data_IF_772692347248
#
_entry.id   IF_772692347248
#
_cell.length_a   1.000
_cell.length_b   1.000
_cell.length_c   1.000
_cell.angle_alpha   90.00
_cell.angle_beta   90.00
_cell.angle_gamma   90.00
#
_symmetry.space_group_name_H-M   'P 1'
#
loop_
_entity.id
_entity.type
_entity.pdbx_description
1 polymer ?
#
# COMPACT_ATOMS: atom_id res chain seq x y z
N UNK A 1 -56.80 -15.08 -27.04
CA UNK A 1 -56.84 -16.82 -27.17
C UNK A 1 -55.22 -17.35 -27.58
N UNK A 2 -54.68 -17.34 -26.57
CA UNK A 2 -54.78 -18.46 -26.15
C UNK A 2 -54.08 -19.68 -26.60
N UNK A 3 -52.77 -19.67 -26.16
CA UNK A 3 -52.26 -21.47 -25.45
C UNK A 3 -50.41 -21.14 -25.46
N UNK A 4 -50.30 -21.27 -23.88
CA UNK A 4 -49.56 -22.73 -23.12
C UNK A 4 -49.63 -23.72 -23.38
N UNK A 5 -49.04 -24.79 -23.31
CA UNK A 5 -48.59 -26.46 -22.65
C UNK A 5 -47.17 -26.64 -22.56
N UNK A 6 -47.26 -27.16 -21.60
CA UNK A 6 -45.79 -27.75 -20.78
C UNK A 6 -45.77 -28.68 -20.95
N UNK A 7 -44.19 -29.22 -20.90
CA UNK A 7 -44.06 -30.34 -20.25
C UNK A 7 -43.26 -31.75 -20.93
N UNK A 8 -42.14 -32.26 -21.46
CA UNK A 8 -41.91 -32.94 -20.33
C UNK A 8 -40.25 -33.08 -19.95
N UNK A 9 -39.40 -33.84 -18.71
CA UNK A 9 -38.28 -33.77 -18.55
C UNK A 9 -37.43 -35.58 -19.30
N UNK A 10 -36.22 -34.95 -19.75
CA UNK A 10 -35.62 -36.01 -19.31
C UNK A 10 -33.82 -35.88 -18.77
N UNK A 11 -34.11 -36.22 -17.73
CA UNK A 11 -32.33 -37.10 -17.15
C UNK A 11 -31.35 -36.76 -16.99
N UNK A 12 -30.80 -36.23 -15.77
CA UNK A 12 -29.21 -37.15 -15.56
C UNK A 12 -28.08 -37.13 -16.44
N UNK A 13 -27.10 -35.52 -16.34
CA UNK A 13 -25.57 -35.75 -16.63
C UNK A 13 -25.09 -35.75 -15.67
N UNK A 14 -24.34 -36.69 -14.98
CA UNK A 14 -23.06 -36.29 -13.84
C UNK A 14 -21.93 -35.23 -14.48
N UNK A 15 -22.42 -33.97 -14.34
CA UNK A 15 -20.96 -33.44 -14.92
C UNK A 15 -20.25 -32.21 -13.63
N UNK A 16 -19.60 -32.69 -12.88
CA UNK A 16 -19.17 -31.58 -12.23
C UNK A 16 -18.43 -30.99 -12.87
N UNK A 17 -18.88 -29.70 -12.57
CA UNK A 17 -19.02 -27.71 -12.84
C UNK A 17 -18.49 -27.33 -12.22
N UNK A 18 -16.89 -27.24 -11.74
CA UNK A 18 -16.55 -25.87 -11.19
C UNK A 18 -17.24 -24.95 -10.77
N UNK A 19 -17.28 -24.85 -9.54
CA UNK A 19 -17.97 -23.78 -9.07
C UNK A 19 -16.98 -22.38 -9.19
N UNK A 20 -18.12 -21.56 -9.93
CA UNK A 20 -17.42 -20.04 -10.27
C UNK A 20 -17.14 -19.56 -9.63
N UNK A 21 -15.62 -19.34 -8.79
CA UNK A 21 -15.27 -18.13 -8.34
C UNK A 21 -16.09 -17.09 -8.54
N UNK A 22 -17.48 -16.75 -7.84
CA UNK A 22 -18.26 -15.18 -7.74
C UNK A 22 -16.31 -14.28 -7.24
N UNK A 23 -16.56 -13.81 -8.54
CA UNK A 23 -15.63 -12.55 -8.46
C UNK A 23 -16.27 -11.74 -7.43
N UNK A 24 -16.05 -11.47 -5.62
CA UNK A 24 -16.29 -10.41 -5.09
C UNK A 24 -16.41 -9.26 -5.25
N UNK A 25 -16.92 -9.08 -6.55
CA UNK A 25 -17.08 -7.20 -6.94
C UNK A 25 -18.03 -6.54 -6.27
N UNK A 26 -17.48 -5.40 -5.18
CA UNK A 26 -17.63 -5.02 -4.45
C UNK A 26 -18.10 -3.72 -4.94
N UNK A 27 -19.41 -3.58 -5.06
CA UNK A 27 -20.08 -2.44 -5.91
C UNK A 27 -20.21 -1.44 -4.82
N UNK A 28 -19.13 -0.82 -4.26
CA UNK A 28 -19.44 0.02 -3.27
C UNK A 28 -19.44 1.42 -4.16
N UNK A 29 -20.75 2.25 -3.45
CA UNK A 29 -20.90 3.72 -3.86
C UNK A 29 -19.88 4.59 -3.75
N UNK A 30 -19.19 4.28 -2.54
CA UNK A 30 -18.13 5.04 -1.82
C UNK A 30 -17.38 5.40 -3.32
N UNK A 31 -16.55 4.47 -4.29
CA UNK A 31 -15.74 4.84 -4.91
C UNK A 31 -16.10 5.36 -6.40
N UNK A 32 -17.84 5.84 -6.52
CA UNK A 32 -18.05 6.72 -7.06
C UNK A 32 -18.03 8.27 -7.88
N UNK A 33 -17.38 8.76 -6.27
CA UNK A 33 -17.35 10.19 -6.12
C UNK A 33 -15.63 10.16 -6.12
N UNK A 34 -15.14 9.26 -5.24
CA UNK A 34 -13.37 9.26 -5.24
C UNK A 34 -12.90 9.94 -6.06
N UNK A 35 -11.84 10.89 -6.00
CA UNK A 35 -10.88 10.94 -6.66
C UNK A 35 -8.87 10.43 -6.12
N UNK A 36 -9.54 10.06 -5.00
CA UNK A 36 -7.95 9.55 -4.33
C UNK A 36 -8.61 8.44 -3.10
N UNK A 37 -7.74 7.66 -3.10
CA UNK A 37 -7.99 6.50 -2.03
C UNK A 37 -6.67 6.51 -1.37
N UNK A 38 -6.70 6.08 0.13
CA UNK A 38 -5.68 5.59 1.35
C UNK A 38 -6.10 4.28 1.65
N UNK A 39 -5.21 3.61 1.48
CA UNK A 39 -5.42 2.08 2.31
C UNK A 39 -4.33 1.47 2.74
N UNK A 40 -4.60 1.27 4.42
CA UNK A 40 -4.13 0.98 5.37
C UNK A 40 -3.90 -0.46 5.73
N UNK A 41 -3.17 -1.47 4.90
CA UNK A 41 -2.60 -2.45 4.79
C UNK A 41 -2.08 -2.85 6.07
N UNK A 42 -2.33 -2.28 6.68
CA UNK A 42 -1.65 -2.99 7.87
C UNK A 42 -0.21 -3.63 7.67
N UNK A 43 0.72 -4.08 9.14
CA UNK A 43 1.50 -4.28 9.18
C UNK A 43 2.26 -5.94 8.19
N UNK A 44 2.73 -5.91 7.36
CA UNK A 44 2.47 -6.93 6.10
C UNK A 44 3.94 -8.07 6.45
N UNK A 45 4.22 -7.99 7.76
CA UNK A 45 5.61 -9.09 8.40
C UNK A 45 5.36 -8.99 10.14
N UNK A 46 4.24 -9.34 10.43
CA UNK A 46 4.27 -9.41 12.07
C UNK A 46 5.21 -10.62 12.23
N UNK A 47 6.44 -10.70 11.92
CA UNK A 47 7.54 -11.92 12.00
C UNK A 47 7.27 -12.33 13.99
N UNK A 48 6.98 -11.85 14.67
CA UNK A 48 6.85 -12.23 16.33
C UNK A 48 5.40 -12.62 16.39
N UNK A 49 4.71 -12.53 15.39
CA UNK A 49 3.23 -13.30 15.80
C UNK A 49 2.29 -14.40 14.46
N UNK A 50 3.12 -14.39 13.55
CA UNK A 50 2.61 -15.25 12.57
C UNK A 50 3.03 -16.64 13.00
N UNK A 51 1.76 -17.68 13.71
CA UNK A 51 1.85 -18.60 14.04
C UNK A 51 1.85 -19.58 13.04
N UNK A 52 1.44 -18.97 12.04
CA UNK A 52 0.99 -19.84 10.42
C UNK A 52 1.69 -19.92 9.63
N UNK A 53 1.86 -21.44 9.70
CA UNK A 53 2.99 -22.17 9.07
C UNK A 53 3.32 -22.10 6.93
N UNK A 54 2.25 -20.74 6.82
CA UNK A 54 2.46 -20.74 5.45
C UNK A 54 3.58 -19.59 4.97
N UNK A 55 4.28 -19.89 4.25
CA UNK A 55 5.07 -19.22 3.27
C UNK A 55 4.25 -18.17 1.98
N UNK A 56 3.39 -17.49 2.54
CA UNK A 56 2.65 -16.93 1.62
C UNK A 56 3.97 -15.83 1.43
N UNK A 57 3.67 -15.57 -0.37
CA UNK A 57 4.40 -13.96 -0.81
C UNK A 57 4.17 -13.12 -0.39
N UNK A 58 4.95 -11.93 -0.75
CA UNK A 58 4.73 -10.31 -0.07
C UNK A 58 3.67 -10.13 -1.13
N UNK A 59 3.44 -10.54 -2.17
CA UNK A 59 2.68 -9.77 -3.19
C UNK A 59 1.10 -10.79 -2.73
N UNK A 60 1.08 -11.93 -2.56
CA UNK A 60 -0.39 -12.34 -1.74
C UNK A 60 -0.23 -12.08 -0.52
N UNK A 61 0.30 -11.72 0.43
CA UNK A 61 -0.20 -10.84 2.11
C UNK A 61 -0.66 -10.02 1.43
N UNK A 62 -0.14 -8.78 0.91
CA UNK A 62 -0.77 -7.29 0.57
C UNK A 62 -2.04 -7.34 -0.57
N UNK A 63 -1.96 -8.30 -0.83
CA UNK A 63 -2.75 -8.73 -2.14
C UNK A 63 -4.18 -8.68 -0.74
N UNK A 64 -4.26 -9.88 -0.04
CA UNK A 64 -5.03 -10.28 1.34
C UNK A 64 -5.26 -8.96 2.00
N UNK A 65 -4.55 -8.33 2.11
CA UNK A 65 -4.26 -7.43 3.05
C UNK A 65 -5.20 -5.99 2.48
N UNK A 66 -5.05 -6.07 1.44
CA UNK A 66 -5.62 -5.00 1.16
C UNK A 66 -7.37 -5.39 0.91
N UNK A 67 -7.44 -6.44 0.30
CA UNK A 67 -9.01 -7.07 0.36
C UNK A 67 -9.56 -7.16 1.69
N UNK A 68 -9.03 -7.26 2.30
CA UNK A 68 -9.73 -7.83 3.86
C UNK A 68 -9.88 -6.18 4.59
N UNK A 69 -8.93 -5.20 4.35
CA UNK A 69 -8.77 -3.99 4.73
C UNK A 69 -10.42 -3.15 3.93
N UNK A 70 -10.32 -3.30 2.76
CA UNK A 70 -11.49 -2.58 1.87
C UNK A 70 -12.74 -3.31 1.94
N UNK A 71 -12.99 -4.80 1.99
CA UNK A 71 -14.47 -5.40 2.41
C UNK A 71 -14.39 -5.04 3.80
N UNK A 72 -13.82 -4.94 4.94
CA UNK A 72 -14.00 -4.32 6.24
C UNK A 72 -14.72 -3.02 6.55
N UNK A 73 -14.70 -2.17 5.50
CA UNK A 73 -14.36 -1.17 5.38
C UNK A 73 -15.72 -0.61 4.13
N UNK A 74 -16.05 -1.12 3.36
CA UNK A 74 -17.18 -1.41 2.73
C UNK A 74 -18.46 -2.03 2.82
N UNK A 75 -18.27 -2.98 3.90
CA UNK A 75 -19.56 -3.72 4.03
C UNK A 75 -20.54 -2.81 5.26
N UNK A 76 -20.29 -2.08 6.00
CA UNK A 76 -21.33 -1.47 6.89
C UNK A 76 -21.42 0.08 5.93
N UNK A 77 -20.95 0.59 5.09
CA UNK A 77 -20.99 2.15 4.65
C UNK A 77 -21.83 2.54 3.78
N UNK A 78 -21.91 1.23 2.90
CA UNK A 78 -23.03 1.62 1.71
C UNK A 78 -24.67 2.20 1.83
N UNK A 79 -25.04 2.02 2.98
CA UNK A 79 -26.89 3.15 3.63
C UNK A 79 -26.04 4.26 3.96
N UNK A 80 -24.70 4.71 4.62
CA UNK A 80 -24.23 6.26 5.13
C UNK A 80 -23.19 6.63 3.82
N UNK A 81 -23.29 6.49 2.21
CA UNK A 81 -22.70 6.74 1.62
C UNK A 81 -22.52 8.47 1.68
N UNK A 82 -21.50 9.12 2.20
CA UNK A 82 -21.42 10.57 1.75
C UNK A 82 -20.37 11.18 0.41
N UNK A 83 -20.72 11.40 -0.35
CA UNK A 83 -19.94 12.24 -1.70
C UNK A 83 -18.28 12.78 -0.82
N UNK A 84 -17.54 11.71 -1.13
CA UNK A 84 -16.26 11.98 -0.61
C UNK A 84 -15.01 12.05 -1.56
N UNK A 85 -14.36 12.81 -2.07
CA UNK A 85 -13.24 13.42 -3.12
C UNK A 85 -12.22 12.15 -2.62
N UNK A 86 -12.10 11.96 -1.34
CA UNK A 86 -10.99 11.34 -0.99
C UNK A 86 -11.55 10.55 0.77
N UNK A 87 -11.07 9.30 -0.06
CA UNK A 87 -11.51 8.03 0.69
C UNK A 87 -10.26 7.12 1.74
N UNK A 88 -10.51 7.13 2.99
CA UNK A 88 -9.82 6.28 3.50
C UNK A 88 -10.35 4.95 4.27
N UNK A 89 -9.26 4.01 4.36
CA UNK A 89 -9.79 2.69 4.39
C UNK A 89 -8.62 2.12 5.47
N UNK A 90 -8.83 2.00 6.62
CA UNK A 90 -8.19 1.35 7.59
C UNK A 90 -8.95 0.03 8.69
N UNK A 91 -8.08 -0.88 8.59
CA UNK A 91 -9.01 -1.91 9.39
C UNK A 91 -8.30 -2.05 10.70
N UNK A 92 -8.59 -1.50 11.87
CA UNK A 92 -8.09 -1.23 12.99
C UNK A 92 -7.57 -2.39 13.55
N UNK A 93 -8.24 -3.59 13.55
CA UNK A 93 -7.56 -4.82 14.15
C UNK A 93 -6.55 -5.32 13.47
N UNK A 94 -5.95 -4.58 11.84
CA UNK A 94 -4.77 -4.71 11.31
C UNK A 94 -2.97 -3.61 11.79
N UNK A 95 -3.93 -2.53 12.41
CA UNK A 95 -2.90 -1.27 12.85
C UNK A 95 -2.39 -2.12 14.60
N UNK A 96 -1.14 -1.80 14.00
CA UNK A 96 -0.29 -2.19 15.26
C UNK A 96 0.52 -1.20 15.33
N UNK A 97 0.88 -0.03 16.33
CA UNK A 97 1.79 0.90 16.84
C UNK A 97 3.20 0.04 17.42
N UNK A 98 4.11 0.45 16.97
CA UNK A 98 5.79 0.22 17.56
C UNK A 98 5.20 1.09 19.21
N UNK A 99 5.85 -0.50 20.26
CA UNK A 99 5.79 0.28 21.71
C UNK A 99 6.94 1.07 22.22
N UNK A 100 6.74 1.77 22.94
CA UNK A 100 8.11 2.96 23.63
C UNK A 100 8.97 1.77 23.43
N UNK A 101 8.62 1.11 24.77
CA UNK A 101 10.05 -0.15 24.93
C UNK A 101 10.33 -0.90 24.28
N UNK A 102 10.09 -0.87 22.71
CA UNK A 102 10.10 -2.21 21.61
C UNK A 102 11.24 -0.66 20.79
N UNK A 103 10.94 0.18 20.87
CA UNK A 103 11.40 1.22 19.62
C UNK A 103 12.67 1.01 19.38
N UNK A 104 13.67 1.39 20.37
CA UNK A 104 15.48 1.27 21.20
C UNK A 104 15.24 -0.10 20.76
N UNK A 105 15.06 -0.99 20.26
CA UNK A 105 15.77 -2.56 19.75
C UNK A 105 15.33 -2.64 18.32
N UNK A 106 14.28 -1.90 17.82
CA UNK A 106 14.01 -1.60 16.48
C UNK A 106 14.75 -1.07 15.36
N UNK A 107 14.90 -1.34 14.11
CA UNK A 107 15.50 -0.47 13.08
C UNK A 107 13.96 -0.39 12.31
N UNK A 108 13.88 0.77 12.23
CA UNK A 108 12.24 0.91 11.69
C UNK A 108 13.11 1.69 10.19
N UNK A 109 12.79 0.73 8.93
CA UNK A 109 12.82 1.36 7.85
C UNK A 109 11.79 1.39 6.64
N UNK A 110 11.61 2.69 6.25
CA UNK A 110 10.44 2.88 5.51
C UNK A 110 11.23 2.77 3.84
N UNK A 111 10.17 2.27 3.06
CA UNK A 111 10.81 2.49 1.25
C UNK A 111 9.45 3.24 1.16
N UNK A 112 9.93 4.39 0.31
CA UNK A 112 8.86 5.34 -0.67
C UNK A 112 8.96 5.05 -1.65
N UNK A 113 8.10 4.53 -3.04
CA UNK A 113 7.68 4.37 -3.77
C UNK A 113 7.57 5.44 -5.03
N UNK A 114 7.80 5.97 -5.83
CA UNK A 114 7.89 7.04 -6.15
C UNK A 114 7.46 7.46 -7.83
N UNK A 115 5.73 7.29 -7.63
CA UNK A 115 5.02 7.70 -9.27
C UNK A 115 4.98 8.80 -9.76
N UNK A 116 5.38 9.80 -9.35
CA UNK A 116 5.36 10.90 -9.72
C UNK A 116 6.02 11.91 -8.88
N UNK A 117 6.44 13.20 -9.57
CA UNK A 117 7.72 13.86 -8.97
C UNK A 117 7.15 15.38 -8.66
N UNK A 118 6.29 14.66 -7.45
CA UNK A 118 5.68 15.91 -6.14
C UNK A 118 6.63 15.86 -4.71
N UNK A 119 7.68 16.89 -4.73
CA UNK A 119 8.16 16.56 -3.95
C UNK A 119 7.63 16.86 -2.10
N UNK A 120 6.42 17.72 -2.10
CA UNK A 120 6.01 17.82 -1.29
C UNK A 120 5.35 16.74 -0.85
N UNK A 121 4.97 15.66 -1.42
CA UNK A 121 4.71 14.59 -1.32
C UNK A 121 5.48 13.93 0.04
N UNK A 122 6.88 13.91 -0.30
CA UNK A 122 7.82 12.71 0.47
C UNK A 122 7.34 13.65 2.05
N UNK A 123 7.45 15.01 2.71
CA UNK A 123 7.17 15.24 4.17
C UNK A 123 6.02 14.84 4.07
N UNK A 124 4.66 14.88 3.19
CA UNK A 124 3.44 14.60 4.05
C UNK A 124 3.45 12.88 4.31
N UNK A 125 4.48 11.72 3.41
CA UNK A 125 4.26 11.03 3.29
C UNK A 125 5.04 10.01 4.79
N UNK A 126 6.47 10.88 5.05
CA UNK A 126 7.02 10.35 6.29
C UNK A 126 6.36 10.70 7.44
N UNK A 127 5.39 11.92 7.37
CA UNK A 127 5.24 12.32 9.07
C UNK A 127 3.93 11.21 8.87
N UNK A 128 3.32 11.33 7.91
CA UNK A 128 2.11 10.02 7.90
C UNK A 128 2.94 9.08 8.32
N UNK A 129 3.87 8.19 8.02
CA UNK A 129 4.65 7.18 8.88
C UNK A 129 4.96 7.13 10.07
N UNK A 130 5.57 7.91 10.46
CA UNK A 130 5.90 8.34 11.77
C UNK A 130 4.12 8.19 12.43
N UNK A 131 3.05 8.62 11.98
CA UNK A 131 2.07 8.45 12.79
C UNK A 131 1.33 7.66 12.42
N UNK A 132 1.54 6.60 12.05
CA UNK A 132 1.02 5.38 11.46
C UNK A 132 1.47 4.03 12.04
N UNK A 133 2.76 4.72 12.36
CA UNK A 133 4.02 3.76 13.14
C UNK A 133 4.21 3.77 14.65
N UNK A 134 3.42 5.26 15.30
CA UNK A 134 3.47 5.22 16.20
C UNK A 134 4.95 5.73 17.11
N UNK A 135 5.79 5.92 16.24
CA UNK A 135 7.41 6.44 16.07
C UNK A 135 7.54 8.00 15.93
N UNK A 136 8.99 8.39 16.80
CA UNK A 136 9.05 9.76 16.60
C UNK A 136 10.08 10.11 15.55
N UNK A 137 10.70 8.89 15.04
CA UNK A 137 11.86 9.12 14.11
C UNK A 137 11.66 7.52 13.28
N UNK A 138 12.33 7.96 11.94
CA UNK A 138 12.75 6.73 11.07
C UNK A 138 14.33 6.45 11.06
N UNK A 139 14.70 5.29 11.12
CA UNK A 139 16.01 5.05 11.40
C UNK A 139 16.26 4.92 9.61
N UNK A 140 15.98 4.72 8.65
CA UNK A 140 16.10 5.00 7.01
C UNK A 140 14.67 4.89 6.14
N UNK A 141 14.96 5.65 5.38
CA UNK A 141 14.50 6.13 4.58
C UNK A 141 15.18 5.70 3.21
N UNK A 142 14.58 4.77 2.32
CA UNK A 142 14.64 4.53 1.07
C UNK A 142 14.08 4.62 0.14
N UNK A 143 14.24 5.74 -1.16
CA UNK A 143 13.85 5.65 -2.63
C UNK A 143 13.49 5.14 -3.23
N UNK A 144 12.09 4.18 -3.80
CA UNK A 144 12.41 3.33 -5.09
C UNK A 144 11.43 4.54 -6.28
N UNK A 145 12.40 4.46 -7.27
CA UNK A 145 11.95 4.78 -8.97
C UNK A 145 11.62 3.44 -9.83
N UNK A 146 10.75 3.69 -10.14
CA UNK A 146 10.55 2.82 -11.17
C UNK A 146 11.78 2.50 -12.05
N UNK A 147 12.24 1.33 -12.16
CA UNK A 147 13.73 0.90 -12.66
C UNK A 147 13.55 0.87 -14.46
N UNK A 148 12.54 1.37 -15.03
CA UNK A 148 12.79 0.91 -16.30
C UNK A 148 13.19 2.39 -17.04
N UNK A 149 13.19 3.54 -16.23
CA UNK A 149 13.94 4.84 -16.59
C UNK A 149 15.04 4.95 -16.82
N UNK A 150 15.65 5.78 -17.27
CA UNK A 150 16.99 5.79 -17.96
C UNK A 150 17.70 6.42 -17.24
N UNK A 151 18.85 6.88 -16.95
CA UNK A 151 19.75 7.02 -15.55
C UNK A 151 19.95 8.39 -15.31
N UNK A 152 19.55 9.24 -16.63
CA UNK A 152 19.50 10.91 -16.23
C UNK A 152 17.89 10.91 -16.09
N UNK A 153 16.86 10.17 -16.05
CA UNK A 153 15.32 10.98 -15.77
C UNK A 153 15.86 10.16 -14.11
N UNK A 154 16.19 8.94 -14.20
CA UNK A 154 15.87 8.25 -12.23
C UNK A 154 16.17 9.94 -11.92
N UNK A 155 17.91 10.53 -12.00
CA UNK A 155 18.45 11.31 -11.25
C UNK A 155 17.58 12.38 -11.20
N UNK A 156 17.01 12.76 -12.50
CA UNK A 156 16.58 14.13 -12.34
C UNK A 156 15.00 14.27 -12.10
N UNK A 157 14.25 12.69 -11.54
CA UNK A 157 13.15 12.69 -10.77
C UNK A 157 13.87 12.69 -9.07
N UNK A 158 14.75 12.01 -9.20
CA UNK A 158 15.11 11.88 -7.21
C UNK A 158 15.65 13.15 -7.26
N UNK A 159 16.36 14.14 -7.45
CA UNK A 159 16.86 14.88 -7.13
C UNK A 159 16.41 15.78 -6.50
N UNK A 160 14.86 16.27 -6.43
CA UNK A 160 13.83 17.30 -5.74
C UNK A 160 13.34 16.55 -4.67
N UNK A 161 13.10 15.06 -4.29
CA UNK A 161 12.38 14.43 -3.57
C UNK A 161 14.03 14.52 -2.25
N UNK A 162 14.92 13.84 -3.03
CA UNK A 162 16.57 14.20 -2.05
C UNK A 162 16.46 14.87 -1.45
N UNK A 163 16.58 16.13 -1.89
CA UNK A 163 16.27 17.49 -1.22
C UNK A 163 15.37 17.46 0.32
N UNK A 164 14.28 17.13 -0.19
CA UNK A 164 13.32 17.10 0.85
C UNK A 164 13.51 16.11 2.14
N UNK A 165 14.13 15.04 1.75
CA UNK A 165 14.64 13.81 2.58
C UNK A 165 15.69 14.60 3.49
N UNK A 166 16.56 15.00 2.54
CA UNK A 166 18.05 16.08 3.42
C UNK A 166 17.68 16.56 4.60
N UNK A 167 16.31 17.69 4.03
CA UNK A 167 15.78 18.45 5.47
C UNK A 167 15.31 17.70 6.42
N UNK A 168 14.96 16.77 6.65
CA UNK A 168 13.72 15.63 7.43
C UNK A 168 15.05 14.89 8.20
N UNK A 169 16.68 14.55 7.81
CA UNK A 169 17.15 14.44 7.93
C UNK A 169 17.85 15.70 9.32
N UNK A 170 18.15 16.85 8.56
CA UNK A 170 18.45 17.90 9.57
C UNK A 170 17.81 18.24 10.40
N UNK A 171 16.47 17.70 10.59
CA UNK A 171 15.29 17.72 11.69
C UNK A 171 15.09 16.95 12.91
N UNK A 172 16.14 15.71 12.19
CA UNK A 172 16.04 14.63 12.81
C UNK A 172 14.48 13.35 12.63
N UNK A 173 14.08 13.88 11.87
CA UNK A 173 12.78 12.83 12.10
C UNK A 173 12.99 11.48 10.75
N UNK A 174 14.47 11.41 10.39
CA UNK A 174 15.24 10.74 9.49
C UNK A 174 16.31 10.52 10.01
N UNK A 175 17.16 9.31 9.79
CA UNK A 175 18.19 9.05 10.68
C UNK A 175 19.20 8.82 9.31
N UNK A 176 19.08 7.93 8.56
CA UNK A 176 19.76 7.16 7.35
C UNK A 176 18.95 7.64 5.83
N UNK A 177 19.30 8.12 4.57
CA UNK A 177 18.59 8.21 3.77
C UNK A 177 19.88 7.04 2.20
N UNK A 178 18.35 6.62 1.69
CA UNK A 178 19.24 5.53 0.76
C UNK A 178 18.01 5.55 -0.63
N UNK A 179 18.91 5.22 -1.90
CA UNK A 179 18.46 4.83 -3.15
C UNK A 179 18.06 3.31 -3.19
N UNK A 180 17.16 2.69 -4.23
CA UNK A 180 17.04 1.68 -4.54
C UNK A 180 16.37 1.41 -5.84
N UNK A 181 17.05 0.22 -6.78
CA UNK A 181 16.47 0.32 -7.85
C UNK A 181 16.96 1.56 -9.29
N UNK A 182 18.26 1.48 -8.80
CA UNK A 182 19.41 2.72 -9.49
C UNK A 182 20.27 2.32 -10.31
N UNK A 183 20.60 2.77 -11.42
CA UNK A 183 22.05 2.60 -12.38
C UNK A 183 22.91 3.25 -11.87
N UNK A 184 23.99 2.61 -11.87
CA UNK A 184 25.53 2.99 -12.02
C UNK A 184 25.84 4.55 -12.30
N UNK A 185 24.80 4.95 -13.02
CA UNK A 185 25.37 6.56 -14.28
C UNK A 185 24.51 7.35 -13.01
N UNK A 186 22.96 6.92 -12.69
CA UNK A 186 22.30 7.47 -11.41
C UNK A 186 22.91 7.76 -10.68
N UNK A 187 23.11 6.85 -9.67
CA UNK A 187 23.78 6.91 -8.67
C UNK A 187 24.96 7.46 -8.29
N UNK A 188 26.39 7.50 -9.26
CA UNK A 188 27.40 8.68 -9.45
C UNK A 188 26.98 9.79 -9.49
N UNK A 189 26.00 10.03 -10.05
CA UNK A 189 25.17 11.50 -10.27
C UNK A 189 24.64 12.12 -9.05
N UNK A 190 24.05 11.34 -8.05
CA UNK A 190 23.43 11.43 -6.88
C UNK A 190 24.46 11.65 -6.19
N UNK A 191 25.09 10.84 -5.83
CA UNK A 191 26.31 10.52 -4.55
C UNK A 191 27.71 12.20 -4.93
N UNK A 192 27.61 12.43 -6.00
CA UNK A 192 28.17 13.92 -6.30
C UNK A 192 27.26 15.15 -6.01
N UNK A 193 25.74 14.78 -6.55
CA UNK A 193 24.63 15.89 -5.86
C UNK A 193 24.58 15.85 -4.31
N UNK A 194 24.39 14.96 -3.70
CA UNK A 194 24.05 14.55 -2.05
C UNK A 194 25.10 15.14 -1.37
N UNK A 195 24.49 15.99 0.13
CA UNK A 195 25.05 16.42 0.95
C UNK A 195 25.88 15.92 2.47
#
# INVERSE_FOLDING_TARGET
MSNAVAMNECQNGNGHCCEENKDHCVNGKIFQTAKQMYIHTGNLTNWSRSNSKVVKSTTEEICERVITTVNSCTADKDERFSKQECVRFVNSALVEKVKSEERNTLKVSVKLFINEEKPHNIQEAIFRDLTELGVDYIDVVVLSIPPFLCADTQFSVIKPMWKELEKLVEQSYVGDIAVCDFSMEALKQLNKFAK
#
